data_IF_236213839530
#
_entry.id   IF_236213839530
#
_cell.length_a   1.000
_cell.length_b   1.000
_cell.length_c   1.000
_cell.angle_alpha   90.00
_cell.angle_beta   90.00
_cell.angle_gamma   90.00
#
_symmetry.space_group_name_H-M   'P 1'
#
loop_
_entity.id
_entity.type
_entity.pdbx_description
1 polymer ?
#
# COMPACT_ATOMS: atom_id res chain seq x y z
N UNK A 1 -9.59 13.71 14.46
CA UNK A 1 -9.91 12.20 14.75
C UNK A 1 -8.11 11.52 14.91
N UNK A 2 -8.02 11.11 15.23
CA UNK A 2 -6.55 10.24 14.94
C UNK A 2 -6.65 9.13 14.01
N UNK A 3 -7.86 9.85 12.66
CA UNK A 3 -8.18 8.72 11.81
C UNK A 3 -7.02 8.52 10.86
N UNK A 4 -7.06 7.28 9.99
CA UNK A 4 -6.31 6.97 8.94
C UNK A 4 -6.78 7.71 7.50
N UNK A 5 -5.85 7.25 6.18
CA UNK A 5 -6.06 8.59 5.61
C UNK A 5 -5.99 7.28 4.19
N UNK A 6 -6.45 7.12 2.93
CA UNK A 6 -5.52 6.04 2.04
C UNK A 6 -5.96 4.77 2.20
N UNK A 7 -7.47 4.30 2.77
CA UNK A 7 -7.23 2.92 3.13
C UNK A 7 -7.61 1.70 2.15
N UNK A 8 -6.94 0.92 1.99
CA UNK A 8 -6.76 -0.21 1.09
C UNK A 8 -6.48 -2.03 1.98
N UNK A 9 -7.65 -2.65 1.27
CA UNK A 9 -7.83 -4.02 1.83
C UNK A 9 -6.38 -5.04 1.58
N UNK A 10 -6.08 -5.24 2.26
CA UNK A 10 -4.91 -6.93 2.07
C UNK A 10 -5.74 -7.37 0.79
N UNK A 11 -4.77 -8.22 -0.32
CA UNK A 11 -5.47 -8.71 -1.55
C UNK A 11 -6.10 -10.06 -0.34
N UNK A 12 -5.81 -10.50 0.58
CA UNK A 12 -6.41 -11.58 1.49
C UNK A 12 -7.73 -11.48 2.22
N UNK A 13 -7.76 -9.95 2.04
CA UNK A 13 -8.73 -9.41 2.91
C UNK A 13 -9.14 -9.52 4.41
N UNK A 14 -8.00 -9.86 4.76
CA UNK A 14 -7.56 -10.05 6.75
C UNK A 14 -6.84 -8.87 7.20
N UNK A 15 -6.88 -7.97 6.13
CA UNK A 15 -5.95 -6.73 6.86
C UNK A 15 -6.75 -5.87 6.10
N UNK A 16 -6.51 -4.46 6.63
CA UNK A 16 -6.99 -3.04 6.35
C UNK A 16 -5.34 -2.29 6.62
N UNK A 17 -4.76 -1.87 5.18
CA UNK A 17 -3.75 -0.77 5.48
C UNK A 17 -4.03 0.84 5.37
N UNK A 18 -3.61 1.88 5.64
CA UNK A 18 -3.86 2.94 5.55
C UNK A 18 -3.00 3.56 5.94
N UNK A 19 -2.68 5.17 5.76
CA UNK A 19 -1.40 6.23 6.38
C UNK A 19 -2.16 6.93 7.46
N UNK A 20 -1.06 7.33 7.84
CA UNK A 20 -1.25 8.43 9.09
C UNK A 20 -0.03 9.42 9.35
N UNK A 21 -0.28 10.33 8.54
CA UNK A 21 1.03 11.19 8.13
C UNK A 21 1.51 10.36 7.51
N UNK A 22 3.29 10.35 7.68
CA UNK A 22 4.39 9.92 7.05
C UNK A 22 4.27 7.82 6.92
N UNK A 23 3.24 7.92 8.21
CA UNK A 23 3.53 6.41 8.42
C UNK A 23 2.26 5.51 7.84
N UNK A 24 3.09 4.41 7.69
CA UNK A 24 2.07 3.24 7.00
C UNK A 24 1.75 1.90 7.77
N UNK A 25 0.37 1.80 7.93
CA UNK A 25 -0.32 1.43 9.28
C UNK A 25 -0.99 0.15 9.13
N UNK A 26 -1.28 -0.72 9.34
CA UNK A 26 -1.97 -2.40 9.02
C UNK A 26 -2.58 -2.32 10.18
N UNK A 27 -4.07 -2.39 10.32
CA UNK A 27 -5.19 -3.20 11.02
C UNK A 27 -5.22 -4.45 10.73
N UNK A 28 -5.04 -5.31 11.26
CA UNK A 28 -5.64 -6.80 10.57
C UNK A 28 -6.98 -6.83 11.84
N UNK A 29 -8.16 -7.69 10.62
CA UNK A 29 -9.22 -7.95 11.19
C UNK A 29 -9.49 -9.91 11.08
N UNK A 30 -9.94 -10.07 12.61
CA UNK A 30 -10.46 -11.61 12.55
C UNK A 30 -11.58 -11.76 12.76
N UNK A 31 -12.03 -12.83 12.11
CA UNK A 31 -13.57 -13.79 12.46
C UNK A 31 -13.20 -14.99 12.86
N UNK A 32 -13.60 -14.56 14.41
CA UNK A 32 -13.95 -15.51 15.30
C UNK A 32 -15.67 -15.76 16.52
N UNK A 33 -16.61 -15.68 15.29
CA UNK A 33 -18.02 -15.51 15.62
C UNK A 33 -18.75 -14.26 15.78
N UNK A 34 -17.27 -13.15 16.26
CA UNK A 34 -16.86 -11.93 16.26
C UNK A 34 -16.33 -10.98 15.30
N UNK A 35 -16.15 -10.07 14.39
CA UNK A 35 -15.18 -9.19 14.27
C UNK A 35 -14.50 -8.36 15.40
N UNK A 36 -13.46 -8.88 15.34
CA UNK A 36 -12.05 -8.40 16.29
C UNK A 36 -10.87 -7.91 15.32
N UNK A 37 -10.85 -6.46 15.70
CA UNK A 37 -9.77 -5.36 15.14
C UNK A 37 -8.26 -5.21 15.80
N UNK A 38 -7.51 -6.02 15.55
CA UNK A 38 -6.47 -5.94 16.39
C UNK A 38 -5.65 -4.47 16.32
N UNK A 39 -5.02 -4.40 17.16
CA UNK A 39 -4.19 -2.55 17.44
C UNK A 39 -3.76 -2.50 15.91
N UNK A 40 -3.52 -1.54 15.56
CA UNK A 40 -2.87 -0.59 14.63
C UNK A 40 -1.61 -1.08 14.82
N UNK A 41 -0.83 -1.27 14.04
CA UNK A 41 0.75 -1.44 13.74
C UNK A 41 1.27 -0.66 12.88
N UNK A 42 2.62 -0.33 13.21
CA UNK A 42 3.17 0.85 12.55
C UNK A 42 4.17 -0.45 11.03
N UNK A 43 3.74 -0.33 9.81
CA UNK A 43 4.64 -1.15 8.97
C UNK A 43 5.95 -0.23 8.46
N UNK A 44 5.57 0.71 8.29
CA UNK A 44 7.18 1.91 7.81
C UNK A 44 6.48 3.15 7.94
N UNK A 45 7.58 4.25 7.89
CA UNK A 45 7.54 5.49 7.87
C UNK A 45 8.15 5.77 6.45
N UNK A 46 7.60 7.07 5.26
CA UNK A 46 8.53 8.09 5.00
C UNK A 46 7.67 9.13 4.15
N UNK A 47 8.57 9.98 3.15
CA UNK A 47 7.50 11.10 2.58
C UNK A 47 6.89 10.58 1.32
N UNK A 48 5.97 9.91 1.57
CA UNK A 48 5.28 9.40 0.44
C UNK A 48 4.39 10.65 -0.06
N UNK A 49 4.03 10.80 -1.43
CA UNK A 49 2.99 11.58 -1.94
C UNK A 49 1.43 11.01 -1.77
N UNK A 50 1.03 11.80 -1.59
CA UNK A 50 -0.88 11.57 -1.53
C UNK A 50 -1.02 11.63 -2.47
N UNK A 51 -2.60 11.80 -3.46
CA UNK A 51 -3.11 11.90 -4.62
C UNK A 51 -3.92 13.17 -4.12
N UNK A 52 -3.67 14.02 -5.76
CA UNK A 52 -3.86 15.23 -5.85
C UNK A 52 -5.08 15.44 -6.15
N UNK A 53 -5.57 16.03 -5.58
CA UNK A 53 -7.36 16.69 -5.56
C UNK A 53 -8.29 15.65 -4.85
N UNK A 54 -7.38 14.91 -4.00
CA UNK A 54 -8.17 14.02 -2.97
C UNK A 54 -7.27 13.03 -1.96
N UNK A 55 -6.96 13.55 -0.79
CA UNK A 55 -6.08 12.57 -0.39
C UNK A 55 -6.73 11.30 0.73
N UNK A 56 -7.46 11.33 0.46
CA UNK A 56 -8.32 10.17 1.45
C UNK A 56 -8.25 9.07 0.35
N UNK A 57 -7.66 9.11 -1.16
CA UNK A 57 -7.66 8.23 -2.04
C UNK A 57 -6.31 7.53 -1.94
N UNK A 58 -6.37 5.57 -1.74
CA UNK A 58 -5.32 5.56 -1.81
C UNK A 58 -4.28 5.78 -3.20
N UNK A 59 -3.07 6.28 -3.07
CA UNK A 59 -1.91 6.34 -3.85
C UNK A 59 -0.91 5.52 -3.70
N UNK A 60 -1.27 4.20 -3.49
CA UNK A 60 -0.20 3.18 -3.75
C UNK A 60 -1.08 1.71 -4.00
N UNK A 61 0.06 0.70 -4.16
CA UNK A 61 -0.93 -0.56 -4.31
C UNK A 61 0.07 -1.85 -3.67
N UNK A 62 -0.89 -2.54 -3.46
CA UNK A 62 -0.59 -3.86 -2.47
C UNK A 62 0.12 -5.58 -3.09
N UNK A 63 1.06 -6.13 -3.85
CA UNK A 63 1.22 -7.13 -4.21
C UNK A 63 0.31 -8.47 -3.05
N UNK A 64 0.18 -9.55 -4.12
CA UNK A 64 -0.23 -10.32 -3.22
C UNK A 64 0.60 -10.80 -2.21
N UNK A 65 2.19 -10.64 -2.16
CA UNK A 65 3.05 -11.17 -1.36
C UNK A 65 3.21 -9.76 -0.45
N UNK A 66 2.35 -9.26 0.01
CA UNK A 66 2.51 -8.21 0.87
C UNK A 66 3.48 -6.85 0.66
N UNK A 67 3.80 -6.43 -1.05
CA UNK A 67 4.65 -5.52 -0.89
C UNK A 67 4.49 -4.42 -1.04
N UNK A 68 4.70 -3.40 -1.32
CA UNK A 68 3.92 -2.33 -0.91
C UNK A 68 4.93 -1.20 -2.15
N UNK A 69 3.89 -0.88 -3.67
CA UNK A 69 4.30 0.13 -4.61
C UNK A 69 3.89 1.75 -3.98
N UNK A 70 5.08 2.47 -3.77
CA UNK A 70 4.70 4.16 -3.25
C UNK A 70 5.46 4.96 -4.07
N UNK A 71 5.08 5.79 -4.43
CA UNK A 71 5.31 7.47 -4.78
C UNK A 71 6.16 8.11 -3.83
N UNK A 72 7.90 8.02 -3.66
CA UNK A 72 8.11 8.96 -2.74
C UNK A 72 7.94 10.28 -3.25
N UNK A 73 7.77 11.53 -2.67
CA UNK A 73 8.12 12.82 -2.85
C UNK A 73 9.84 13.12 -2.91
N UNK A 74 9.58 13.73 -4.20
CA UNK A 74 11.11 14.14 -4.58
C UNK A 74 11.79 15.16 -3.77
N UNK A 75 12.81 15.17 -3.36
CA UNK A 75 13.67 16.03 -2.49
C UNK A 75 13.70 17.16 -4.04
N UNK A 76 13.31 18.42 -3.80
CA UNK A 76 13.22 18.68 -4.99
C UNK A 76 14.74 19.67 -5.04
N UNK A 77 15.59 19.35 -3.90
CA UNK A 77 17.15 19.75 -3.82
C UNK A 77 17.80 18.82 -5.15
N UNK A 78 17.11 17.50 -5.67
CA UNK A 78 17.67 16.74 -6.46
C UNK A 78 17.16 16.56 -7.77
N UNK A 79 18.12 17.17 -8.56
CA UNK A 79 17.71 17.18 -9.87
C UNK A 79 18.30 15.87 -10.71
N UNK A 80 17.55 14.33 -10.09
CA UNK A 80 17.76 13.57 -10.30
C UNK A 80 16.05 12.88 -10.01
N UNK A 81 15.78 12.84 -11.81
CA UNK A 81 14.73 12.53 -12.01
C UNK A 81 14.53 10.90 -11.80
N UNK A 82 14.52 10.25 -10.73
CA UNK A 82 14.33 9.01 -10.62
C UNK A 82 13.29 7.99 -10.74
N UNK A 83 12.66 7.82 -12.48
CA UNK A 83 11.42 6.88 -12.37
C UNK A 83 12.20 5.96 -11.94
N UNK A 84 11.72 5.22 -10.78
CA UNK A 84 11.54 3.63 -10.75
C UNK A 84 10.59 2.72 -11.12
N UNK A 85 11.42 2.28 -12.31
CA UNK A 85 10.25 1.40 -13.21
C UNK A 85 10.13 -0.09 -12.36
N UNK A 86 9.55 -0.28 -11.77
CA UNK A 86 9.23 -2.42 -11.12
C UNK A 86 9.34 -2.79 -12.31
N UNK A 87 9.85 -3.25 -13.14
CA UNK A 87 9.40 -4.48 -14.25
C UNK A 87 9.39 -5.86 -13.22
N UNK A 88 7.96 -6.51 -13.67
CA UNK A 88 7.48 -7.34 -13.32
C UNK A 88 6.93 -7.92 -14.44
N UNK A 89 8.09 -9.20 -15.05
CA UNK A 89 7.95 -9.77 -16.22
C UNK A 89 7.32 -11.28 -16.15
N UNK A 90 5.98 -10.93 -15.89
CA UNK A 90 5.21 -12.17 -15.53
C UNK A 90 5.64 -12.84 -17.36
N UNK A 91 6.53 -14.13 -17.45
CA UNK A 91 6.68 -14.95 -18.69
C UNK A 91 5.17 -16.07 -18.48
N UNK A 92 4.21 -15.39 -19.18
CA UNK A 92 3.17 -16.33 -19.32
C UNK A 92 3.72 -17.45 -19.99
N UNK A 93 3.47 -18.85 -19.70
CA UNK A 93 3.82 -19.91 -20.37
C UNK A 93 2.44 -20.05 -21.00
N UNK A 94 2.24 -20.26 -22.35
CA UNK A 94 0.92 -21.06 -22.78
C UNK A 94 0.55 -22.45 -23.07
N UNK A 95 -0.13 -22.11 -22.79
CA UNK A 95 -1.30 -23.35 -22.01
C UNK A 95 -1.06 -23.86 -23.83
N UNK A 96 -1.06 -25.18 -23.45
CA UNK A 96 -0.80 -26.21 -24.59
C UNK A 96 -2.61 -26.34 -24.84
N UNK A 97 -3.08 -26.70 -26.30
CA UNK A 97 -4.17 -27.04 -27.07
C UNK A 97 -3.82 -28.75 -27.33
N UNK A 98 -4.48 -29.43 -26.75
CA UNK A 98 -4.21 -30.78 -27.34
C UNK A 98 -4.20 -30.96 -28.89
#
# INVERSE_FOLDING_TARGET
>A
TNGGREPLWSPRGDELFYRSGERMMAARLRFQGALEVETPQVLFTGDYEGMLGNPDLPNYAVAPDGRFLMLRSRDLASTADRIAFVRHALDARPLRAE
#
